data_IF_474570118891
#
_entry.id   IF_474570118891
#
_cell.length_a   1.000
_cell.length_b   1.000
_cell.length_c   1.000
_cell.angle_alpha   90.00
_cell.angle_beta   90.00
_cell.angle_gamma   90.00
#
_symmetry.space_group_name_H-M   'P 1'
#
loop_
_entity.id
_entity.type
_entity.pdbx_description
1 polymer ?
#
# COMPACT_ATOMS: atom_id res chain seq x y z
N UNK A 1 -15.95 4.19 3.29
CA UNK A 1 -16.01 3.96 2.33
C UNK A 1 -15.25 3.33 1.69
N UNK A 2 -15.08 2.52 0.45
CA UNK A 2 -14.61 2.15 -0.41
C UNK A 2 -14.05 2.95 -1.50
N UNK A 3 -12.69 2.61 -1.84
CA UNK A 3 -12.75 2.83 -3.18
C UNK A 3 -11.88 1.38 -4.08
N UNK A 4 -11.70 1.44 -5.33
CA UNK A 4 -10.99 0.36 -6.22
C UNK A 4 -9.51 1.19 -6.54
N UNK A 5 -8.40 0.74 -6.38
CA UNK A 5 -7.05 0.61 -7.09
C UNK A 5 -6.54 -0.49 -8.07
N UNK A 6 -6.09 -0.07 -9.02
CA UNK A 6 -5.11 -0.98 -9.67
C UNK A 6 -3.83 -1.19 -9.37
N UNK A 7 -3.36 -2.17 -9.27
CA UNK A 7 -1.21 -2.01 -8.96
C UNK A 7 -0.96 -2.01 -10.05
N UNK A 8 0.05 -1.48 -10.20
CA UNK A 8 0.91 -0.78 -11.18
C UNK A 8 2.59 -1.83 -10.58
N UNK A 9 3.60 -1.68 -11.82
CA UNK A 9 4.68 -2.07 -11.72
C UNK A 9 4.66 -3.73 -10.63
N UNK A 10 6.10 -3.77 -10.03
CA UNK A 10 6.50 -5.19 -9.75
C UNK A 10 6.79 -5.05 -7.88
N UNK A 11 6.61 -3.83 -7.73
CA UNK A 11 6.93 -3.26 -6.21
C UNK A 11 6.36 -4.40 -4.95
N UNK A 12 5.64 -4.58 -5.16
CA UNK A 12 4.56 -5.34 -4.18
C UNK A 12 4.18 -7.35 -4.32
N UNK A 13 5.37 -7.62 -5.53
CA UNK A 13 5.82 -8.90 -5.91
C UNK A 13 6.24 -9.42 -4.31
N UNK A 14 6.12 -10.74 -4.16
CA UNK A 14 4.55 -11.67 -4.03
C UNK A 14 3.68 -11.47 -3.90
N UNK A 15 2.86 -10.32 -3.09
CA UNK A 15 2.19 -10.00 -2.82
C UNK A 15 1.02 -9.99 -3.26
N UNK A 16 1.07 -8.90 -4.21
CA UNK A 16 0.57 -8.10 -5.19
C UNK A 16 0.73 -8.20 -6.45
N UNK A 17 0.51 -8.12 -7.59
CA UNK A 17 1.01 -8.27 -8.91
C UNK A 17 0.44 -7.08 -9.47
N UNK A 18 0.79 -6.62 -10.49
CA UNK A 18 0.78 -5.52 -12.13
C UNK A 18 -0.53 -6.21 -12.08
N UNK A 19 -1.64 -5.26 -12.67
CA UNK A 19 -3.23 -5.90 -12.70
C UNK A 19 -4.24 -5.73 -11.76
N UNK A 20 -3.60 -6.82 -10.95
CA UNK A 20 -4.51 -6.88 -9.72
C UNK A 20 -5.64 -5.79 -8.96
N UNK A 21 -6.60 -5.60 -8.97
CA UNK A 21 -7.65 -4.97 -8.18
C UNK A 21 -7.98 -4.95 -6.94
N UNK A 22 -7.85 -4.34 -6.45
CA UNK A 22 -8.17 -3.77 -5.06
C UNK A 22 -9.11 -2.74 -4.27
N UNK A 23 -9.74 -3.57 -3.46
CA UNK A 23 -10.46 -2.53 -2.61
C UNK A 23 -9.97 -1.88 -1.31
N UNK A 24 -9.79 -0.68 -1.20
CA UNK A 24 -8.98 0.19 -0.24
C UNK A 24 -10.15 1.01 0.70
N UNK A 25 -10.36 0.51 1.90
CA UNK A 25 -10.97 1.62 2.70
C UNK A 25 -10.36 2.97 3.11
N UNK A 26 -10.98 3.83 2.29
CA UNK A 26 -10.39 4.68 3.11
C UNK A 26 -10.73 5.57 4.33
N UNK A 27 -10.03 6.31 4.90
CA UNK A 27 -9.32 6.63 6.18
C UNK A 27 -9.98 6.19 6.60
N UNK A 28 -9.50 4.55 7.07
CA UNK A 28 -8.66 3.52 7.70
C UNK A 28 -7.75 3.55 8.92
N UNK A 29 -7.70 3.41 10.10
CA UNK A 29 -6.61 3.65 11.10
C UNK A 29 -5.61 2.36 10.52
N UNK A 30 -4.70 2.91 10.55
CA UNK A 30 -3.15 2.39 9.93
C UNK A 30 -2.53 1.78 10.86
N UNK A 31 -2.28 0.55 10.57
CA UNK A 31 -1.11 -0.38 11.42
C UNK A 31 0.19 -1.17 10.81
N UNK A 32 1.06 -0.80 11.49
CA UNK A 32 1.79 -1.54 10.96
C UNK A 32 1.77 -3.03 10.54
N UNK A 33 2.31 -3.40 8.88
CA UNK A 33 1.95 -4.42 8.58
C UNK A 33 1.42 -4.42 7.80
N UNK A 34 0.16 -3.28 8.20
CA UNK A 34 -1.18 -3.22 6.98
C UNK A 34 -0.64 -2.83 5.46
N UNK A 35 -1.06 -2.82 4.09
CA UNK A 35 -1.12 -2.53 3.08
C UNK A 35 -1.74 -1.50 2.55
N UNK A 36 -1.33 -0.22 1.74
CA UNK A 36 -1.84 1.10 2.52
C UNK A 36 -1.50 1.03 0.75
N UNK A 37 -2.48 2.23 0.48
CA UNK A 37 -2.43 2.83 -0.75
C UNK A 37 -2.41 4.55 -0.20
N UNK A 38 -1.34 5.55 -1.07
CA UNK A 38 -0.67 6.84 -0.73
C UNK A 38 -0.52 7.69 -1.80
N UNK A 39 -1.36 8.94 -1.75
CA UNK A 39 -1.03 9.81 -2.87
C UNK A 39 0.75 10.67 -2.74
N UNK A 40 0.92 10.30 -3.97
CA UNK A 40 2.49 10.91 -4.50
C UNK A 40 2.33 12.09 -5.37
N UNK A 41 3.06 12.96 -5.51
CA UNK A 41 2.82 13.83 -6.97
C UNK A 41 2.58 12.91 -7.69
N UNK A 42 3.27 12.33 -8.52
CA UNK A 42 2.94 11.29 -10.07
C UNK A 42 1.87 10.02 -9.37
N UNK A 43 1.06 10.11 -8.45
CA UNK A 43 -0.12 9.70 -8.45
C UNK A 43 -0.11 8.32 -7.14
N UNK A 44 -1.15 7.49 -7.40
CA UNK A 44 -0.98 6.87 -6.09
C UNK A 44 -0.13 5.50 -5.99
N UNK A 45 0.17 5.20 -5.12
CA UNK A 45 1.26 3.84 -4.89
C UNK A 45 1.04 3.03 -3.32
N UNK A 46 0.89 1.63 -3.73
CA UNK A 46 0.52 0.38 -3.15
C UNK A 46 2.37 -0.04 -2.25
N UNK A 47 2.04 0.00 -0.91
CA UNK A 47 3.13 -0.52 0.11
C UNK A 47 2.86 -0.83 1.08
N UNK A 48 3.62 -1.47 1.37
CA UNK A 48 3.41 -2.02 3.38
C UNK A 48 3.75 -0.74 4.21
N UNK A 49 2.93 -0.58 4.85
CA UNK A 49 2.96 0.28 6.25
C UNK A 49 4.24 -0.59 7.42
N UNK A 50 5.04 -0.09 6.97
CA UNK A 50 6.56 -0.27 8.30
C UNK A 50 6.37 0.01 9.76
N UNK A 51 6.02 1.39 9.76
CA UNK A 51 5.99 1.88 11.31
C UNK A 51 5.84 3.04 11.02
N UNK A 52 5.33 3.60 12.16
CA UNK A 52 4.91 5.03 11.97
C UNK A 52 5.88 5.78 12.60
N UNK A 53 6.68 6.83 12.00
CA UNK A 53 7.71 8.06 12.99
C UNK A 53 6.82 9.28 13.07
N UNK A 54 7.71 9.91 13.64
CA UNK A 54 7.54 11.23 13.78
C UNK A 54 7.12 12.10 12.34
N UNK A 55 7.52 11.66 11.43
CA UNK A 55 6.85 12.56 10.55
C UNK A 55 6.13 11.84 9.59
N UNK A 56 5.62 10.76 9.98
CA UNK A 56 4.40 10.12 8.93
C UNK A 56 4.86 8.61 9.22
N UNK A 57 4.14 7.89 8.17
CA UNK A 57 4.46 6.78 8.19
C UNK A 57 5.78 5.96 7.05
N UNK A 58 6.23 5.29 7.50
CA UNK A 58 7.27 4.81 6.81
C UNK A 58 6.94 3.71 5.66
N UNK A 59 6.90 3.95 4.64
CA UNK A 59 6.64 2.85 3.88
C UNK A 59 7.58 2.41 2.78
N UNK A 60 7.07 0.66 2.97
CA UNK A 60 8.40 -0.73 1.99
C UNK A 60 7.68 -0.79 1.11
N UNK A 61 8.42 -1.33 -0.15
CA UNK A 61 8.07 -2.39 -1.07
C UNK A 61 7.75 -3.60 -0.75
N UNK A 62 7.16 -4.67 -0.94
CA UNK A 62 7.78 -6.07 -0.81
C UNK A 62 8.62 -6.55 -0.85
N UNK A 63 8.95 -6.27 -2.48
CA UNK A 63 10.01 -6.23 -3.26
C UNK A 63 10.82 -5.37 -3.20
N UNK A 64 12.07 -5.77 -2.67
CA UNK A 64 13.01 -4.54 -2.45
C UNK A 64 14.25 -4.80 -3.69
N UNK A 65 13.90 -5.69 -4.55
CA UNK A 65 14.67 -6.03 -6.06
C UNK A 65 14.02 -5.16 -6.70
N UNK A 66 12.67 -4.17 -7.05
CA UNK A 66 12.26 -4.55 -8.03
C UNK A 66 12.72 -2.67 -8.62
N UNK A 67 12.84 -2.89 -10.18
CA UNK A 67 13.60 -1.65 -10.67
C UNK A 67 12.79 -0.97 -10.83
N UNK A 68 13.50 0.50 -10.53
CA UNK A 68 12.10 1.46 -10.65
C UNK A 68 11.52 1.28 -8.86
N UNK A 69 11.90 0.47 -8.44
CA UNK A 69 11.10 0.87 -6.91
C UNK A 69 11.31 2.42 -6.20
N UNK A 70 10.09 2.96 -5.68
CA UNK A 70 10.15 3.97 -5.04
C UNK A 70 9.18 3.48 -3.85
N UNK A 71 9.92 3.96 -2.51
CA UNK A 71 9.31 3.53 -1.39
C UNK A 71 10.30 4.63 -0.82
N UNK A 72 10.05 4.54 0.78
CA UNK A 72 10.54 5.49 1.61
C UNK A 72 11.80 5.94 1.44
N UNK A 73 12.73 4.55 1.34
CA UNK A 73 14.11 4.55 1.19
C UNK A 73 14.44 5.48 -0.10
N UNK A 74 13.40 5.94 -0.69
CA UNK A 74 14.08 6.79 -2.14
C UNK A 74 13.35 8.37 -1.39
N UNK A 75 12.45 8.58 -0.90
CA UNK A 75 11.28 9.59 -0.37
C UNK A 75 11.09 10.21 1.25
N UNK A 76 11.44 9.21 1.79
CA UNK A 76 11.20 9.20 3.23
C UNK A 76 10.02 9.24 3.67
N UNK A 77 9.58 8.95 5.60
CA UNK A 77 7.71 8.76 5.51
C UNK A 77 7.03 9.91 4.69
N UNK A 78 5.80 9.07 4.81
CA UNK A 78 5.24 10.03 4.30
C UNK A 78 3.46 10.59 4.96
N UNK A 79 3.56 11.69 5.26
CA UNK A 79 2.21 12.03 6.40
C UNK A 79 1.15 11.61 6.25
N UNK A 80 0.82 11.23 7.48
CA UNK A 80 -0.99 10.25 7.23
C UNK A 80 -1.52 11.36 6.59
N UNK A 81 -2.03 12.43 6.23
CA UNK A 81 -2.85 12.85 5.44
C UNK A 81 -2.45 12.33 4.47
N UNK A 82 -1.36 12.15 3.50
CA UNK A 82 -1.71 11.61 2.07
C UNK A 82 -1.47 9.99 1.85
N UNK A 83 -1.96 9.57 3.31
CA UNK A 83 -2.59 7.72 3.76
C UNK A 83 -4.42 7.76 2.89
N UNK A 84 -4.54 7.23 1.78
CA UNK A 84 -5.93 6.65 0.75
C UNK A 84 -6.72 6.29 2.17
N UNK A 85 -6.11 4.78 2.38
CA UNK A 85 -6.57 4.24 3.05
C UNK A 85 -5.69 2.30 3.04
N UNK A 86 -6.91 2.01 3.54
CA UNK A 86 -5.95 0.35 3.84
C UNK A 86 -6.33 -0.55 2.93
N UNK A 87 -5.60 -1.62 2.28
CA UNK A 87 -6.32 -2.49 1.34
C UNK A 87 -6.57 -4.10 2.12
N UNK A 88 -7.89 -3.94 1.80
CA UNK A 88 -8.93 -5.15 2.63
C UNK A 88 -9.18 -6.11 1.66
N UNK A 89 -8.90 -6.02 0.22
CA UNK A 89 -9.32 -7.19 -0.56
C UNK A 89 -8.40 -6.85 -1.89
N UNK A 90 -8.21 -7.90 -2.40
CA UNK A 90 -8.45 -8.18 -3.76
C UNK A 90 -9.18 -8.86 -4.42
N UNK A 91 -10.28 -7.82 -5.37
CA UNK A 91 -11.13 -8.53 -5.67
C UNK A 91 -10.99 -9.13 -7.08
N UNK A 92 -9.80 -8.89 -8.12
CA UNK A 92 -9.63 -9.09 -9.56
C UNK A 92 -8.15 -9.27 -9.31
N UNK A 93 -7.52 -10.44 -10.27
CA UNK A 93 -8.49 -11.62 -10.55
C UNK A 93 -8.74 -12.61 -9.51
N UNK A 94 -9.72 -13.08 -9.93
CA UNK A 94 -10.04 -14.43 -9.04
C UNK A 94 -9.46 -15.24 -9.07
N UNK A 95 -9.13 -15.89 -7.24
CA UNK A 95 -10.42 -15.97 -6.19
C UNK A 95 -9.70 -14.74 -5.26
N UNK A 96 -10.97 -14.10 -4.56
CA UNK A 96 -10.82 -13.11 -3.79
C UNK A 96 -9.95 -13.27 -2.86
N UNK A 97 -8.81 -12.45 -2.21
CA UNK A 97 -7.93 -12.57 -1.70
C UNK A 97 -8.03 -11.12 -0.45
N UNK A 98 -8.42 -11.88 0.82
CA UNK A 98 -8.57 -10.96 2.07
C UNK A 98 -7.02 -10.35 2.09
N UNK A 99 -7.05 -9.24 2.90
CA UNK A 99 -6.07 -8.73 3.42
C UNK A 99 -6.72 -8.37 4.92
N UNK A 100 -6.55 -8.82 5.77
CA UNK A 100 -7.01 -9.14 7.00
C UNK A 100 -6.11 -7.94 7.61
N UNK A 101 -7.04 -7.30 8.96
CA UNK A 101 -6.16 -6.05 9.17
C UNK A 101 -4.65 -7.07 10.54
N UNK A 102 -3.86 -5.82 10.34
CA UNK A 102 -2.56 -6.09 10.86
C UNK A 102 -2.93 -6.35 12.46
N UNK A 103 -2.20 -7.61 13.35
CA UNK A 103 -2.37 -7.53 14.83
C UNK A 103 -1.34 -5.93 15.21
N UNK A 104 -2.13 -5.76 16.61
CA UNK A 104 -2.05 -4.25 17.20
C UNK A 104 -1.72 -3.94 18.20
#
# INVERSE_FOLDING_TARGET
MLTAVSVVGDSMLPVLRPGDWLLVRRGAVIRPGDVVVARRPHGLIVKRAFRLTEDGWWLESDNQRAVGRQDSWNFGAVPATEIVGRVVLRYWPRPFRRFPRAPG
#
